data_IF_991457468698
#
_entry.id   IF_991457468698
#
_cell.length_a   1.000
_cell.length_b   1.000
_cell.length_c   1.000
_cell.angle_alpha   90.00
_cell.angle_beta   90.00
_cell.angle_gamma   90.00
#
_symmetry.space_group_name_H-M   'P 1'
#
loop_
_entity.id
_entity.type
_entity.pdbx_description
1 polymer ?
#
# COMPACT_ATOMS: atom_id res chain seq x y z
N UNK A 1 -0.37 15.01 18.65
CA UNK A 1 -0.68 13.69 18.38
C UNK A 1 0.36 12.78 17.57
N UNK A 2 0.45 11.83 18.49
CA UNK A 2 1.91 10.63 18.41
C UNK A 2 1.98 10.64 16.81
N UNK A 3 3.07 10.54 16.47
CA UNK A 3 3.18 10.45 15.15
C UNK A 3 3.30 8.79 14.83
N UNK A 4 3.23 7.87 15.17
CA UNK A 4 3.00 6.56 15.43
C UNK A 4 1.32 6.52 14.77
N UNK A 5 0.46 7.48 15.08
CA UNK A 5 -1.39 7.69 14.63
C UNK A 5 -1.39 7.68 13.62
N UNK A 6 -0.44 8.43 12.97
CA UNK A 6 -1.11 8.99 11.34
C UNK A 6 -0.39 7.94 10.30
N UNK A 7 0.74 7.42 10.39
CA UNK A 7 1.67 6.36 9.90
C UNK A 7 0.27 5.02 9.58
N UNK A 8 -0.33 4.67 10.79
CA UNK A 8 -1.37 3.44 10.66
C UNK A 8 -2.50 3.77 9.88
N UNK A 9 -3.27 5.15 10.50
CA UNK A 9 -4.11 5.71 9.25
C UNK A 9 -3.63 5.75 7.80
N UNK A 10 -2.38 6.10 7.55
CA UNK A 10 -2.25 6.25 6.14
C UNK A 10 -1.97 4.57 6.06
N UNK A 11 -1.25 3.79 6.89
CA UNK A 11 -1.29 2.26 5.95
C UNK A 11 -2.82 1.72 5.86
N UNK A 12 -4.24 2.16 6.64
CA UNK A 12 -5.17 1.27 6.71
C UNK A 12 -5.84 1.81 4.88
N UNK A 13 -5.65 2.99 4.96
CA UNK A 13 -6.17 3.68 3.31
C UNK A 13 -4.48 3.14 1.91
N UNK A 14 -3.49 3.27 2.45
CA UNK A 14 -3.13 3.29 1.68
C UNK A 14 -2.39 1.78 1.04
N UNK A 15 -2.58 0.38 1.95
CA UNK A 15 -2.78 -0.70 1.75
C UNK A 15 -3.68 -1.26 0.70
N UNK A 16 -5.17 -1.05 0.73
CA UNK A 16 -6.06 -1.64 -0.24
C UNK A 16 -5.96 -1.20 -1.28
N UNK A 17 -5.93 0.21 -1.63
CA UNK A 17 -5.61 0.62 -2.57
C UNK A 17 -4.53 -0.01 -3.49
N UNK A 18 -3.03 0.40 -2.88
CA UNK A 18 -1.62 -0.58 -3.41
C UNK A 18 -2.30 -2.37 -3.84
N UNK A 19 -2.93 -2.55 -2.97
CA UNK A 19 -3.24 -4.28 -3.15
C UNK A 19 -4.16 -4.43 -4.50
N UNK A 20 -5.18 -3.44 -4.51
CA UNK A 20 -6.01 -3.29 -5.53
C UNK A 20 -5.75 -3.05 -6.89
N UNK A 21 -4.69 -2.23 -7.05
CA UNK A 21 -4.22 -1.44 -8.21
C UNK A 21 -3.03 -2.80 -8.48
N UNK A 22 -2.68 -3.41 -7.71
CA UNK A 22 -1.23 -4.72 -7.84
C UNK A 22 -2.21 -5.91 -8.62
N UNK A 23 -3.56 -5.91 -8.11
CA UNK A 23 -4.42 -7.09 -8.72
C UNK A 23 -4.74 -6.44 -10.12
N UNK A 24 -5.43 -5.50 -10.33
CA UNK A 24 -5.85 -4.97 -11.50
C UNK A 24 -4.99 -4.98 -12.58
N UNK A 25 -3.61 -4.67 -12.11
CA UNK A 25 -2.36 -4.70 -13.23
C UNK A 25 -2.37 -5.90 -13.52
N UNK A 26 -2.24 -6.93 -12.47
CA UNK A 26 -2.23 -8.64 -12.95
C UNK A 26 -3.28 -9.45 -13.72
N UNK A 27 -4.53 -8.63 -13.60
CA UNK A 27 -5.76 -8.88 -14.43
C UNK A 27 -5.52 -8.62 -15.61
N UNK A 28 -4.72 -7.18 -15.80
CA UNK A 28 -4.69 -6.43 -16.96
C UNK A 28 -3.42 -7.61 -18.07
N UNK A 29 -2.78 -8.04 -17.76
CA UNK A 29 -1.79 -9.48 -17.94
C UNK A 29 -2.80 -10.66 -18.42
N UNK A 30 -2.38 -11.01 -19.83
CA UNK A 30 -2.86 -12.07 -20.44
C UNK A 30 -2.44 -13.66 -20.06
N UNK A 31 -3.43 -14.28 -19.28
CA UNK A 31 -3.33 -15.84 -18.42
C UNK A 31 -3.39 -15.44 -16.14
N UNK A 32 -3.80 -14.71 -15.87
CA UNK A 32 -4.23 -14.53 -14.64
C UNK A 32 -4.70 -16.02 -13.90
N UNK A 33 -3.78 -16.37 -13.33
CA UNK A 33 -4.27 -17.29 -12.41
C UNK A 33 -4.41 -17.15 -11.09
N UNK A 34 -5.51 -17.94 -9.84
CA UNK A 34 -5.68 -17.25 -8.86
C UNK A 34 -4.92 -17.15 -7.50
N UNK A 35 -3.50 -17.88 -7.97
CA UNK A 35 -2.39 -17.72 -7.06
C UNK A 35 -1.52 -16.57 -7.78
N UNK A 36 -1.82 -16.03 -9.01
CA UNK A 36 -1.37 -15.05 -9.02
C UNK A 36 -1.77 -13.66 -8.69
N UNK A 37 -3.08 -13.83 -8.71
CA UNK A 37 -3.56 -12.71 -7.76
C UNK A 37 -3.36 -12.56 -6.04
N UNK A 38 -3.23 -14.15 -5.51
CA UNK A 38 -3.07 -13.55 -4.15
C UNK A 38 -1.59 -13.20 -3.82
N UNK A 39 -0.71 -13.20 -4.90
CA UNK A 39 0.70 -12.71 -4.71
C UNK A 39 0.77 -11.08 -5.21
N UNK A 40 0.02 -10.81 -6.51
CA UNK A 40 0.05 -9.53 -5.93
C UNK A 40 -0.98 -8.94 -5.18
N UNK A 41 -1.62 -9.11 -4.53
CA UNK A 41 -2.38 -8.89 -3.41
C UNK A 41 -1.47 -8.63 -1.65
N UNK A 42 -0.80 -9.69 -2.13
CA UNK A 42 0.48 -9.76 -0.62
C UNK A 42 1.16 -9.12 -1.03
N UNK A 43 2.14 -8.49 -2.32
CA UNK A 43 3.05 -8.02 -3.04
C UNK A 43 2.80 -6.32 -2.66
N UNK A 44 1.28 -5.91 -2.93
CA UNK A 44 0.79 -4.67 -2.91
C UNK A 44 0.60 -4.33 -1.26
N UNK A 45 0.50 -5.16 -0.29
CA UNK A 45 -0.26 -4.95 1.14
C UNK A 45 1.46 -4.88 1.61
N UNK A 46 2.02 -5.74 1.47
CA UNK A 46 3.94 -5.67 1.56
C UNK A 46 4.54 -4.55 1.31
N UNK A 47 4.16 -3.81 -0.12
CA UNK A 47 4.76 -2.62 -0.35
C UNK A 47 3.88 -0.99 0.19
N UNK A 48 2.87 -1.35 0.86
CA UNK A 48 2.16 -0.23 1.62
C UNK A 48 2.66 -0.02 2.81
N UNK A 49 3.60 -1.27 3.91
CA UNK A 49 4.19 -0.71 5.13
C UNK A 49 5.11 0.06 4.47
N UNK A 50 5.91 0.07 3.49
CA UNK A 50 7.33 1.38 3.58
C UNK A 50 6.81 2.51 2.92
N UNK A 51 5.50 2.87 2.03
CA UNK A 51 4.98 3.77 1.52
C UNK A 51 4.34 4.71 2.47
N UNK A 52 3.48 3.92 3.90
CA UNK A 52 3.14 4.04 4.68
C UNK A 52 4.50 5.03 5.45
N UNK A 53 5.63 4.63 5.89
CA UNK A 53 6.24 5.66 6.56
C UNK A 53 7.12 6.94 6.22
N UNK A 54 7.24 6.50 4.76
CA UNK A 54 8.08 7.72 3.92
C UNK A 54 6.82 8.99 3.77
N UNK A 55 5.77 8.61 3.32
CA UNK A 55 4.53 9.24 3.82
C UNK A 55 4.29 10.08 4.74
N UNK A 56 4.37 9.68 5.66
CA UNK A 56 4.31 9.96 7.31
C UNK A 56 5.32 10.76 7.65
N UNK A 57 6.71 10.26 7.22
CA UNK A 57 7.62 11.29 7.73
C UNK A 57 7.59 12.88 7.03
N UNK A 58 7.03 12.42 5.19
CA UNK A 58 7.06 13.93 4.22
C UNK A 58 5.97 14.64 5.60
N UNK A 59 5.21 14.20 5.32
CA UNK A 59 3.65 15.17 5.94
C UNK A 59 4.20 15.47 7.55
N UNK A 60 4.85 14.80 8.83
CA UNK A 60 5.36 15.21 9.75
C UNK A 60 6.68 16.50 9.46
N UNK A 61 7.12 16.31 8.24
CA UNK A 61 8.49 17.26 7.78
C UNK A 61 7.70 18.49 7.48
N UNK A 62 6.42 18.55 6.55
CA UNK A 62 6.06 19.85 6.14
C UNK A 62 4.76 20.59 7.34
N UNK A 63 4.62 19.82 8.41
CA UNK A 63 3.97 21.29 9.69
C UNK A 63 5.01 21.44 10.32
N UNK A 64 6.03 22.22 9.96
CA UNK A 64 6.88 23.47 10.24
C UNK A 64 6.76 24.38 9.59
#
# INVERSE_FOLDING_TARGET
MKKSRLAMLLYIVAAPVLAGSAVTAVLTMRGSTTQMLIYAAIAGFAAAIPVAWIVAGSLSASNR
#
